data_IF_092192603666
#
_entry.id   IF_092192603666
#
_cell.length_a   1.000
_cell.length_b   1.000
_cell.length_c   1.000
_cell.angle_alpha   90.00
_cell.angle_beta   90.00
_cell.angle_gamma   90.00
#
_symmetry.space_group_name_H-M   'P 1'
#
loop_
_entity.id
_entity.type
_entity.pdbx_description
1 polymer ?
#
# COMPACT_ATOMS: atom_id res chain seq x y z
N UNK A 1 -24.09 8.45 -44.68
CA UNK A 1 -24.37 7.17 -44.10
C UNK A 1 -23.01 6.54 -42.83
N UNK A 2 -23.36 6.09 -41.80
CA UNK A 2 -23.10 5.17 -40.86
C UNK A 2 -21.56 5.50 -40.85
N UNK A 3 -21.41 7.04 -40.13
CA UNK A 3 -20.36 6.65 -38.67
C UNK A 3 -21.51 7.04 -37.65
N UNK A 4 -21.66 5.09 -37.06
CA UNK A 4 -22.37 5.13 -35.70
C UNK A 4 -20.93 5.58 -34.85
N UNK A 5 -20.34 6.19 -34.53
CA UNK A 5 -20.30 6.26 -32.88
C UNK A 5 -20.74 5.99 -32.40
N UNK A 6 -20.70 4.61 -31.42
CA UNK A 6 -21.19 4.12 -30.48
C UNK A 6 -20.96 4.63 -29.02
N UNK A 7 -21.55 6.17 -29.07
CA UNK A 7 -21.33 6.55 -27.60
C UNK A 7 -21.94 6.15 -26.67
N UNK A 8 -20.97 4.79 -25.99
CA UNK A 8 -21.59 4.60 -24.44
C UNK A 8 -22.28 5.42 -23.90
N UNK A 9 -23.23 5.32 -23.36
CA UNK A 9 -24.52 6.47 -22.29
C UNK A 9 -23.40 6.62 -21.52
N UNK A 10 -23.01 7.60 -20.80
CA UNK A 10 -22.48 7.84 -19.87
C UNK A 10 -23.30 6.81 -18.44
N UNK A 11 -23.96 6.89 -18.30
CA UNK A 11 -24.79 5.93 -17.25
C UNK A 11 -24.71 4.69 -17.44
N UNK A 12 -24.08 3.90 -18.84
CA UNK A 12 -23.65 2.46 -19.05
C UNK A 12 -21.88 2.87 -18.30
N UNK A 13 -21.02 3.51 -18.82
CA UNK A 13 -19.74 3.77 -18.43
C UNK A 13 -19.84 3.85 -16.60
N UNK A 14 -20.64 4.63 -16.20
CA UNK A 14 -21.17 4.74 -14.69
C UNK A 14 -21.11 3.63 -14.22
N UNK A 15 -22.37 3.00 -14.92
CA UNK A 15 -22.65 1.44 -14.29
C UNK A 15 -21.57 0.35 -14.54
N UNK A 16 -20.88 0.44 -15.66
CA UNK A 16 -19.95 -0.73 -15.76
C UNK A 16 -18.77 -0.67 -14.64
N UNK A 17 -18.15 0.66 -14.44
CA UNK A 17 -17.56 1.40 -13.63
C UNK A 17 -17.70 0.65 -11.79
N UNK A 18 -18.76 1.03 -11.39
CA UNK A 18 -19.19 0.60 -10.53
C UNK A 18 -19.19 -0.92 -10.09
N UNK A 19 -19.87 -1.80 -11.00
CA UNK A 19 -19.61 -3.31 -11.37
C UNK A 19 -18.00 -3.97 -11.17
N UNK A 20 -17.17 -2.91 -11.97
CA UNK A 20 -15.87 -3.53 -12.12
C UNK A 20 -15.02 -3.28 -10.81
N UNK A 21 -15.26 -2.22 -9.50
CA UNK A 21 -15.09 -1.82 -8.69
C UNK A 21 -15.88 -3.04 -7.12
N UNK A 22 -17.06 -3.64 -7.50
CA UNK A 22 -17.69 -4.03 -6.90
C UNK A 22 -17.34 -6.01 -7.20
N UNK A 23 -16.58 -6.34 -8.40
CA UNK A 23 -16.63 -7.47 -8.96
C UNK A 23 -14.71 -7.30 -8.12
N UNK A 24 -13.81 -6.43 -8.21
CA UNK A 24 -12.41 -6.08 -8.42
C UNK A 24 -12.45 -6.35 -6.84
N UNK A 25 -13.05 -5.40 -6.21
CA UNK A 25 -12.55 -4.93 -4.43
C UNK A 25 -13.53 -5.31 -3.60
N UNK A 26 -14.70 -6.01 -4.32
CA UNK A 26 -15.39 -6.71 -3.01
C UNK A 26 -15.37 -7.81 -2.47
N UNK A 27 -14.37 -8.81 -2.48
CA UNK A 27 -13.71 -9.73 -2.51
C UNK A 27 -11.97 -9.65 -2.09
N UNK A 28 -11.75 -9.49 -0.79
CA UNK A 28 -10.19 -9.26 -0.58
C UNK A 28 -9.25 -10.75 -0.85
N UNK A 29 -8.41 -10.78 -1.24
CA UNK A 29 -7.38 -11.97 -1.07
C UNK A 29 -6.75 -11.46 0.19
N UNK A 30 -6.64 -12.22 0.91
CA UNK A 30 -6.27 -12.06 2.43
C UNK A 30 -5.00 -13.02 2.30
N UNK A 31 -3.57 -12.06 2.85
CA UNK A 31 -2.16 -12.72 2.07
C UNK A 31 -2.03 -13.25 3.17
N UNK A 32 -1.94 -14.55 2.35
CA UNK A 32 -1.69 -15.52 2.55
C UNK A 32 -0.71 -16.33 2.14
N UNK A 33 0.17 -17.35 3.01
CA UNK A 33 1.48 -18.14 2.44
C UNK A 33 0.59 -18.66 1.29
N UNK A 34 1.63 -18.75 -0.05
CA UNK A 34 0.89 -19.23 -0.83
C UNK A 34 1.40 -20.87 -0.68
N UNK A 35 0.76 -21.51 -0.61
CA UNK A 35 -0.18 -23.06 -0.19
C UNK A 35 -1.54 -23.54 0.05
N UNK A 36 -2.20 -22.50 0.36
CA UNK A 36 -3.60 -22.53 0.34
C UNK A 36 -4.62 -21.58 -0.42
N UNK A 37 -5.48 -21.99 -1.21
CA UNK A 37 -6.10 -20.91 -2.06
C UNK A 37 -6.75 -19.92 -1.00
N UNK A 38 -6.92 -18.83 -2.05
CA UNK A 38 -7.29 -17.32 -1.68
C UNK A 38 -8.77 -17.86 -0.89
N UNK A 39 -8.88 -17.52 0.53
CA UNK A 39 -10.04 -17.31 1.00
C UNK A 39 -10.57 -16.16 0.31
N UNK A 40 -11.67 -15.97 -0.32
CA UNK A 40 -11.95 -14.76 -0.77
C UNK A 40 -12.77 -14.61 0.60
N UNK A 41 -12.85 -12.89 0.96
CA UNK A 41 -13.79 -12.52 1.68
C UNK A 41 -13.75 -11.37 1.89
N UNK A 42 -15.56 -11.06 1.92
CA UNK A 42 -16.33 -9.83 1.82
C UNK A 42 -15.39 -8.90 2.04
N UNK A 43 -14.98 -7.70 1.40
CA UNK A 43 -14.33 -6.43 2.16
C UNK A 43 -15.40 -6.01 3.26
N UNK A 44 -16.44 -5.59 2.53
CA UNK A 44 -17.39 -4.93 3.83
C UNK A 44 -17.72 -5.51 5.17
N UNK A 45 -18.06 -6.82 5.40
CA UNK A 45 -18.10 -7.43 6.39
C UNK A 45 -16.45 -7.31 7.40
N UNK A 46 -16.00 -7.40 6.56
CA UNK A 46 -14.38 -7.57 7.54
C UNK A 46 -13.73 -6.07 7.68
N UNK A 47 -14.62 -5.07 7.66
CA UNK A 47 -13.80 -3.45 7.19
C UNK A 47 -13.72 -3.25 8.69
N UNK A 48 -12.71 -3.13 9.28
CA UNK A 48 -12.62 -2.44 10.95
C UNK A 48 -12.30 -1.05 10.35
N UNK A 49 -12.97 -0.16 11.18
CA UNK A 49 -13.07 1.35 10.95
C UNK A 49 -11.61 2.04 11.03
N UNK A 50 -11.34 2.84 10.51
CA UNK A 50 -9.72 3.26 10.62
C UNK A 50 -10.03 5.09 11.54
N UNK A 51 -9.16 5.17 12.43
CA UNK A 51 -9.24 6.54 12.99
C UNK A 51 -8.67 7.66 11.93
N UNK A 52 -9.09 8.43 11.59
CA UNK A 52 -8.73 9.24 10.72
C UNK A 52 -9.48 11.05 11.20
N UNK A 53 -8.09 11.75 11.15
CA UNK A 53 -8.22 13.00 11.93
C UNK A 53 -8.00 14.02 10.72
N UNK A 54 -8.23 15.41 10.97
CA UNK A 54 -8.13 16.56 10.61
C UNK A 54 -6.43 16.66 10.77
N UNK A 55 -6.11 16.59 9.37
CA UNK A 55 -3.90 17.32 9.39
C UNK A 55 -3.67 18.13 10.20
N UNK A 56 -4.51 19.16 10.39
CA UNK A 56 -4.22 20.24 11.19
C UNK A 56 -4.06 20.01 12.01
N UNK A 57 -4.79 19.13 12.98
CA UNK A 57 -4.67 18.99 14.27
C UNK A 57 -3.04 18.33 14.67
N UNK A 58 -2.36 17.62 13.52
CA UNK A 58 -1.35 16.95 13.47
C UNK A 58 0.03 17.66 13.05
N UNK A 59 -0.53 18.44 12.02
CA UNK A 59 0.80 19.58 11.79
C UNK A 59 1.32 20.30 13.33
N UNK A 60 0.33 20.69 14.04
CA UNK A 60 1.02 21.26 15.63
C UNK A 60 2.37 20.32 15.91
N UNK A 61 2.50 18.70 15.93
CA UNK A 61 3.10 17.54 16.62
C UNK A 61 4.30 17.35 15.61
N UNK A 62 4.16 17.56 14.24
CA UNK A 62 5.13 17.11 13.63
C UNK A 62 6.61 18.75 13.39
N UNK A 63 6.77 19.20 14.10
CA UNK A 63 7.94 20.37 14.59
C UNK A 63 8.84 19.59 15.52
N UNK A 64 8.77 18.31 15.83
CA UNK A 64 9.76 17.47 16.78
C UNK A 64 10.08 16.27 16.21
N UNK A 65 11.45 16.48 16.13
CA UNK A 65 11.80 14.65 16.14
C UNK A 65 11.00 13.61 16.73
N UNK A 66 9.98 13.04 17.15
CA UNK A 66 9.11 12.34 17.76
C UNK A 66 9.71 10.96 17.64
N UNK A 67 10.77 10.33 18.87
CA UNK A 67 10.81 9.35 18.73
C UNK A 67 9.22 8.28 18.01
N UNK A 68 9.30 7.78 16.99
CA UNK A 68 8.57 6.81 16.51
C UNK A 68 7.50 6.21 17.55
N UNK A 69 8.00 5.62 18.70
CA UNK A 69 7.10 5.34 19.97
C UNK A 69 5.85 6.50 20.17
N UNK A 70 6.52 7.39 20.56
CA UNK A 70 5.82 8.38 21.01
C UNK A 70 4.63 8.85 19.98
N UNK A 71 4.95 8.86 18.81
CA UNK A 71 3.64 8.99 17.54
C UNK A 71 2.72 7.51 17.58
N UNK A 72 3.28 6.42 17.50
CA UNK A 72 2.09 5.50 17.76
C UNK A 72 1.51 5.88 19.01
N UNK A 73 1.98 5.93 20.07
CA UNK A 73 1.40 6.18 21.63
C UNK A 73 0.48 7.12 21.28
N UNK A 74 0.41 8.35 20.55
CA UNK A 74 -0.05 9.46 20.29
C UNK A 74 -1.20 9.44 19.26
N UNK A 75 -1.33 8.02 18.47
CA UNK A 75 -2.37 7.84 17.47
C UNK A 75 -3.41 7.25 18.07
N UNK A 76 -3.10 6.46 19.04
CA UNK A 76 -4.23 6.27 20.37
C UNK A 76 -5.38 7.25 20.83
N UNK A 77 -4.67 8.95 21.33
CA UNK A 77 -5.30 9.61 21.63
C UNK A 77 -6.29 10.42 20.59
N UNK A 78 -5.89 10.38 19.61
CA UNK A 78 -7.01 11.45 18.88
C UNK A 78 -8.46 11.29 18.48
N UNK A 79 -9.39 12.28 18.44
CA UNK A 79 -10.58 11.78 18.49
C UNK A 79 -11.22 11.84 16.96
N UNK A 80 -11.60 10.70 16.54
CA UNK A 80 -11.69 10.31 14.97
C UNK A 80 -13.03 11.34 14.60
N UNK A 81 -12.34 11.64 13.31
CA UNK A 81 -13.78 12.60 12.47
C UNK A 81 -14.60 11.03 12.20
N UNK A 82 -15.92 11.45 12.25
CA UNK A 82 -16.86 10.22 11.74
C UNK A 82 -16.76 10.04 10.02
N UNK A 83 -16.83 9.00 9.63
CA UNK A 83 -16.78 8.48 8.14
C UNK A 83 -17.60 9.31 6.87
N UNK A 84 -18.76 9.42 7.92
CA UNK A 84 -19.68 10.25 6.69
C UNK A 84 -19.27 11.75 7.06
N UNK A 85 -18.79 12.31 7.95
CA UNK A 85 -18.13 13.53 8.22
C UNK A 85 -17.79 14.34 7.25
N UNK A 86 -16.72 12.83 6.93
CA UNK A 86 -15.52 13.21 5.14
C UNK A 86 -15.97 13.81 4.43
N UNK A 87 -17.12 13.29 3.73
CA UNK A 87 -17.97 13.62 2.90
C UNK A 87 -18.82 14.49 2.70
N UNK A 88 -19.45 14.80 3.75
CA UNK A 88 -19.97 16.33 3.63
C UNK A 88 -19.21 17.36 3.68
N UNK A 89 -18.31 17.73 4.27
CA UNK A 89 -17.26 18.59 3.47
C UNK A 89 -16.63 18.54 2.11
N UNK A 90 -17.91 19.00 1.16
CA UNK A 90 -17.89 18.90 0.09
C UNK A 90 -16.27 20.11 -0.61
N UNK A 91 -15.76 19.98 0.03
CA UNK A 91 -14.00 20.63 -0.54
C UNK A 91 -13.67 19.46 -2.23
N UNK A 92 -12.85 20.74 -2.53
CA UNK A 92 -12.38 20.14 -4.06
C UNK A 92 -11.51 19.19 -4.26
N UNK A 93 -10.56 18.62 -2.79
CA UNK A 93 -9.94 17.87 -3.35
C UNK A 93 -9.68 17.08 -2.23
N UNK A 94 -9.61 16.22 -2.05
CA UNK A 94 -8.95 15.30 -0.29
C UNK A 94 -7.45 14.86 -0.85
N UNK A 95 -6.85 15.33 0.09
CA UNK A 95 -5.51 14.33 0.36
C UNK A 95 -5.34 13.51 1.81
N UNK A 96 -5.12 12.32 1.25
CA UNK A 96 -4.91 11.36 2.69
C UNK A 96 -4.05 10.81 2.92
N UNK A 97 -2.75 11.45 4.06
CA UNK A 97 -1.73 11.03 4.44
C UNK A 97 -1.42 9.80 5.95
N UNK A 98 -0.53 9.32 6.20
CA UNK A 98 -0.45 8.06 6.90
C UNK A 98 0.65 7.57 6.48
N UNK A 99 1.50 6.70 7.56
CA UNK A 99 2.50 5.86 7.69
C UNK A 99 2.03 4.78 6.40
N UNK A 100 2.91 3.85 6.26
CA UNK A 100 3.00 2.55 5.60
C UNK A 100 2.14 1.45 6.28
N UNK A 101 1.52 1.05 5.69
CA UNK A 101 0.73 -0.40 6.16
C UNK A 101 -0.54 -0.02 6.82
N UNK A 102 -0.75 1.29 7.43
CA UNK A 102 -1.87 2.05 8.61
C UNK A 102 -3.28 2.15 7.92
N UNK A 103 -3.93 1.33 6.39
CA UNK A 103 -4.67 1.06 5.98
C UNK A 103 -5.09 2.49 4.99
N UNK A 104 -4.37 3.48 4.45
CA UNK A 104 -4.82 4.03 2.94
C UNK A 104 -5.45 3.56 1.99
N UNK A 105 -5.19 2.41 1.21
CA UNK A 105 -5.14 2.00 -0.03
C UNK A 105 -6.73 1.28 0.48
N UNK A 106 -6.72 0.83 1.72
CA UNK A 106 -8.18 0.07 2.10
C UNK A 106 -9.20 0.88 2.09
N UNK A 107 -9.01 1.98 2.63
CA UNK A 107 -9.98 3.28 3.07
C UNK A 107 -10.62 3.67 1.36
N UNK A 108 -9.61 4.04 0.56
CA UNK A 108 -9.67 4.20 -0.82
C UNK A 108 -10.61 3.18 -1.67
N UNK A 109 -10.05 2.18 -1.43
CA UNK A 109 -10.82 0.77 -2.11
C UNK A 109 -12.66 0.84 -1.44
N UNK A 110 -12.32 1.15 0.13
CA UNK A 110 -13.95 1.56 0.80
C UNK A 110 -14.76 2.18 0.02
N UNK A 111 -14.10 3.32 0.18
CA UNK A 111 -15.06 4.29 -0.72
C UNK A 111 -15.28 3.95 -2.30
N UNK A 112 -14.63 3.49 -3.32
CA UNK A 112 -14.78 2.97 -4.41
C UNK A 112 -15.93 1.85 -4.33
N UNK A 113 -16.06 1.49 -3.41
CA UNK A 113 -17.67 0.55 -3.07
C UNK A 113 -18.69 1.08 -2.60
N UNK A 114 -18.25 2.13 -1.59
CA UNK A 114 -19.55 3.08 -1.06
C UNK A 114 -19.61 3.93 -2.25
N UNK A 115 -18.96 4.56 -3.10
CA UNK A 115 -19.26 4.97 -4.24
C UNK A 115 -19.97 4.05 -5.44
N UNK A 116 -20.15 2.96 -5.62
CA UNK A 116 -20.70 2.11 -6.19
C UNK A 116 -22.00 1.67 -5.88
N UNK A 117 -22.07 1.66 -4.37
CA UNK A 117 -23.41 1.49 -3.55
C UNK A 117 -24.35 2.77 -3.91
N UNK A 118 -23.53 3.83 -4.71
CA UNK A 118 -24.48 5.23 -4.40
C UNK A 118 -24.15 6.07 -2.86
N UNK A 119 -23.58 5.19 -1.50
CA UNK A 119 -23.66 6.61 -0.59
C UNK A 119 -22.62 7.43 -0.32
N UNK A 120 -21.15 7.33 -1.15
CA UNK A 120 -20.55 8.35 -1.32
C UNK A 120 -20.14 8.88 -2.81
N UNK A 121 -20.06 10.73 -2.89
CA UNK A 121 -19.64 10.95 -4.08
C UNK A 121 -20.60 10.56 -5.23
N UNK A 122 -22.06 10.96 -4.98
CA UNK A 122 -23.18 10.78 -5.67
C UNK A 122 -23.04 12.21 -6.76
N UNK A 123 -22.77 12.86 -6.55
CA UNK A 123 -22.10 14.64 -7.39
C UNK A 123 -21.13 14.04 -8.46
N UNK A 124 -20.70 12.90 -8.65
CA UNK A 124 -19.94 12.13 -9.60
C UNK A 124 -20.11 11.39 -10.51
N UNK A 125 -20.26 11.77 -12.25
CA UNK A 125 -20.97 11.03 -13.06
C UNK A 125 -19.98 9.57 -12.77
N UNK A 126 -18.33 9.83 -13.02
CA UNK A 126 -17.44 8.79 -13.22
C UNK A 126 -16.34 9.38 -11.94
N UNK A 127 -16.03 8.17 -11.46
CA UNK A 127 -14.65 7.60 -10.45
C UNK A 127 -13.45 6.93 -10.51
N UNK A 128 -12.93 7.40 -11.10
CA UNK A 128 -11.41 6.97 -11.82
C UNK A 128 -10.04 6.32 -10.99
N UNK A 129 -10.23 5.10 -10.18
CA UNK A 129 -8.67 4.91 -9.48
C UNK A 129 -7.62 4.35 -10.36
N UNK A 130 -6.17 5.17 -9.25
CA UNK A 130 -5.17 4.75 -10.48
C UNK A 130 -4.06 4.76 -9.46
N UNK A 131 -3.30 3.68 -9.49
CA UNK A 131 -2.52 3.40 -8.44
C UNK A 131 -1.17 3.84 -8.96
N UNK A 132 -0.33 4.48 -8.11
CA UNK A 132 1.01 5.03 -8.80
C UNK A 132 2.05 4.22 -9.12
N UNK A 133 2.12 3.43 -8.17
CA UNK A 133 2.98 2.26 -8.74
C UNK A 133 2.67 1.43 -9.88
N UNK A 134 1.62 1.17 -10.45
CA UNK A 134 0.69 0.75 -11.58
C UNK A 134 1.44 2.07 -12.86
N UNK A 135 1.17 3.00 -12.75
CA UNK A 135 1.43 4.09 -13.62
C UNK A 135 2.85 4.06 -13.74
N UNK A 136 3.67 3.47 -13.12
CA UNK A 136 5.36 3.88 -13.51
C UNK A 136 5.61 2.76 -14.48
N UNK A 137 4.61 2.44 -14.76
CA UNK A 137 4.92 0.94 -16.44
C UNK A 137 4.30 1.81 -17.53
N UNK A 138 3.70 2.61 -17.44
CA UNK A 138 3.30 3.68 -18.74
C UNK A 138 4.00 4.56 -18.97
N UNK A 139 4.91 5.01 -19.08
CA UNK A 139 6.15 6.21 -19.09
C UNK A 139 5.35 6.83 -20.07
N UNK A 140 5.22 6.57 -21.34
CA UNK A 140 4.43 7.13 -22.93
C UNK A 140 3.13 7.49 -22.70
N UNK A 141 2.61 7.67 -21.98
CA UNK A 141 1.43 7.89 -21.50
C UNK A 141 1.39 9.39 -21.38
N UNK A 142 0.71 10.40 -22.41
CA UNK A 142 0.73 11.65 -22.27
C UNK A 142 -0.30 12.38 -21.79
N UNK A 143 -1.55 12.07 -22.06
CA UNK A 143 -2.66 13.22 -21.65
C UNK A 143 -3.48 11.79 -21.14
N UNK A 144 -4.71 11.98 -20.29
CA UNK A 144 -5.47 11.42 -19.74
C UNK A 144 -6.70 10.46 -19.91
N UNK A 145 -6.65 10.71 -21.52
CA UNK A 145 -7.68 9.68 -22.20
C UNK A 145 -6.64 8.61 -22.28
N UNK A 146 -5.48 8.54 -22.95
CA UNK A 146 -4.60 7.47 -23.28
C UNK A 146 -4.43 6.82 -22.00
N UNK A 147 -4.42 7.06 -20.62
CA UNK A 147 -4.35 6.90 -19.22
C UNK A 147 -5.56 5.69 -18.91
N UNK A 148 -6.66 6.57 -19.26
CA UNK A 148 -7.97 5.72 -19.24
C UNK A 148 -8.00 4.84 -20.14
N UNK A 149 -7.70 4.42 -21.32
CA UNK A 149 -7.93 3.83 -22.78
C UNK A 149 -6.69 2.24 -21.94
N UNK A 150 -5.93 2.80 -21.54
CA UNK A 150 -5.04 1.52 -20.65
C UNK A 150 -5.53 1.10 -19.65
N UNK A 151 -6.02 1.69 -18.86
CA UNK A 151 -6.18 0.99 -17.06
C UNK A 151 -8.33 0.46 -17.16
N UNK A 152 -9.04 1.18 -18.32
CA UNK A 152 -10.26 1.12 -18.02
C UNK A 152 -10.63 0.40 -19.80
N UNK A 153 -9.80 0.13 -20.04
CA UNK A 153 -10.05 -0.06 -22.02
C UNK A 153 -11.30 -0.95 -22.21
N UNK A 154 -11.56 -2.04 -20.83
CA UNK A 154 -13.08 -2.86 -21.42
C UNK A 154 -14.73 -2.33 -21.24
N UNK A 155 -13.99 -0.91 -20.55
CA UNK A 155 -14.73 -0.44 -20.28
C UNK A 155 -15.12 0.87 -21.02
N UNK A 156 -14.11 2.06 -21.12
CA UNK A 156 -14.15 2.90 -21.97
C UNK A 156 -13.46 2.86 -23.02
N UNK A 157 -13.59 3.46 -23.97
CA UNK A 157 -13.41 2.97 -25.45
C UNK A 157 -13.69 4.49 -25.79
N UNK A 158 -12.72 5.45 -26.69
CA UNK A 158 -12.50 6.42 -27.11
C UNK A 158 -13.39 7.58 -26.76
N UNK A 159 -13.58 7.31 -25.07
CA UNK A 159 -14.76 8.42 -24.42
C UNK A 159 -13.87 9.81 -24.14
N UNK A 160 -14.24 10.97 -24.04
CA UNK A 160 -13.92 11.95 -23.99
C UNK A 160 -14.69 12.89 -22.51
N UNK A 161 -13.77 12.40 -21.30
CA UNK A 161 -14.32 12.46 -20.04
C UNK A 161 -14.35 14.32 -19.46
N UNK A 162 -14.11 14.99 -20.85
CA UNK A 162 -13.75 16.84 -20.03
C UNK A 162 -15.25 17.20 -20.31
N UNK A 163 -16.64 16.74 -20.75
CA UNK A 163 -17.81 16.91 -20.52
C UNK A 163 -18.53 16.78 -18.63
N UNK A 164 -17.64 15.81 -18.31
CA UNK A 164 -18.33 15.00 -16.99
C UNK A 164 -17.86 15.53 -15.88
N UNK A 165 -18.46 15.49 -14.51
CA UNK A 165 -18.52 15.41 -13.09
C UNK A 165 -17.46 14.07 -12.92
N UNK A 166 -15.90 14.31 -13.04
CA UNK A 166 -15.08 13.17 -12.90
C UNK A 166 -14.41 13.13 -11.58
N UNK A 167 -14.44 12.57 -10.79
CA UNK A 167 -13.22 12.34 -9.50
C UNK A 167 -11.79 11.19 -9.80
N UNK A 168 -10.70 11.71 -9.94
CA UNK A 168 -9.74 11.14 -9.78
C UNK A 168 -9.60 10.63 -8.33
N UNK A 169 -9.25 9.09 -8.10
CA UNK A 169 -8.61 8.93 -6.73
C UNK A 169 -6.98 8.35 -6.99
N UNK A 170 -6.37 9.29 -6.28
CA UNK A 170 -4.82 8.21 -6.96
C UNK A 170 -3.94 7.98 -5.48
N UNK A 171 -3.72 6.47 -5.92
CA UNK A 171 -3.05 5.83 -4.77
C UNK A 171 -1.44 5.63 -4.76
N UNK A 172 -1.03 5.62 -3.44
CA UNK A 172 0.38 5.34 -3.53
C UNK A 172 1.24 7.00 -3.46
N UNK A 173 1.06 8.10 -3.64
CA UNK A 173 1.96 8.86 -4.78
C UNK A 173 2.77 8.70 -4.02
N UNK A 174 3.37 8.24 -2.86
CA UNK A 174 5.17 8.41 -2.64
C UNK A 174 5.49 6.94 -3.38
N UNK A 175 5.13 5.95 -3.92
CA UNK A 175 5.43 5.38 -5.20
C UNK A 175 5.66 5.61 -6.25
N UNK A 176 4.82 6.75 -6.78
CA UNK A 176 5.53 7.78 -8.02
C UNK A 176 6.92 8.03 -8.28
N UNK A 177 7.12 7.37 -9.25
CA UNK A 177 8.64 7.27 -9.80
C UNK A 177 8.94 8.77 -10.00
N UNK A 178 8.24 9.57 -10.40
CA UNK A 178 8.04 10.68 -10.86
C UNK A 178 7.78 11.90 -10.16
N UNK A 179 7.83 11.53 -8.50
CA UNK A 179 7.01 12.28 -7.56
C UNK A 179 7.64 13.67 -7.78
N UNK A 180 8.85 14.30 -7.76
CA UNK A 180 9.70 15.06 -7.92
C UNK A 180 9.26 16.04 -9.07
N UNK A 181 9.37 15.54 -10.09
CA UNK A 181 9.07 16.11 -11.72
C UNK A 181 7.67 16.56 -11.73
N UNK A 182 6.64 15.81 -11.31
CA UNK A 182 5.36 16.47 -10.55
C UNK A 182 5.08 17.61 -9.88
N UNK A 183 5.83 17.39 -9.20
CA UNK A 183 5.42 18.90 -8.18
C UNK A 183 6.46 19.68 -8.69
N UNK A 184 7.89 19.37 -9.35
CA UNK A 184 8.31 21.22 -9.48
C UNK A 184 7.67 22.01 -10.53
N UNK A 185 6.44 21.42 -11.28
CA UNK A 185 6.54 21.96 -12.16
C UNK A 185 6.96 22.24 -13.39
N UNK A 186 7.94 22.64 -13.66
CA UNK A 186 9.20 23.13 -14.75
C UNK A 186 9.72 21.27 -15.30
N UNK A 187 8.94 20.43 -15.16
CA UNK A 187 9.75 19.05 -15.63
C UNK A 187 8.27 18.23 -16.18
N UNK A 188 7.60 18.87 -16.54
CA UNK A 188 6.15 18.65 -17.14
C UNK A 188 6.34 18.41 -18.60
N UNK A 189 7.52 18.86 -19.23
CA UNK A 189 8.27 18.80 -20.26
C UNK A 189 8.87 17.87 -20.96
N UNK A 190 9.63 16.97 -20.09
CA UNK A 190 10.72 15.53 -20.02
C UNK A 190 9.69 14.60 -19.92
N UNK A 191 8.90 13.88 -19.10
CA UNK A 191 8.15 12.79 -18.98
C UNK A 191 6.88 13.31 -19.18
N UNK A 192 5.94 12.14 -20.35
CA UNK A 192 4.53 12.18 -20.99
C UNK A 192 3.80 11.67 -19.79
N UNK A 193 3.93 10.89 -18.82
CA UNK A 193 3.13 10.37 -17.64
C UNK A 193 3.13 11.28 -16.52
N UNK A 194 3.91 12.39 -16.23
CA UNK A 194 3.53 12.98 -15.62
C UNK A 194 3.27 14.79 -16.19
N UNK A 195 3.31 15.03 -17.14
CA UNK A 195 1.97 15.52 -18.19
C UNK A 195 0.44 15.11 -18.06
N UNK A 196 0.34 13.80 -18.14
CA UNK A 196 -1.14 13.43 -17.92
C UNK A 196 -1.17 13.10 -16.70
N UNK A 197 -0.62 12.94 -15.49
CA UNK A 197 -1.11 13.47 -14.41
C UNK A 197 -1.23 14.89 -13.77
N UNK A 198 -0.18 15.81 -14.34
CA UNK A 198 -0.58 17.26 -14.46
C UNK A 198 -1.89 17.39 -15.10
N UNK A 199 -2.26 16.71 -16.09
CA UNK A 199 -4.10 17.30 -16.68
C UNK A 199 -5.03 16.70 -15.26
N UNK A 200 -5.01 15.70 -14.85
CA UNK A 200 -5.90 15.13 -14.12
C UNK A 200 -6.17 16.66 -12.48
N UNK A 201 -4.68 17.57 -12.63
CA UNK A 201 -5.60 18.25 -11.78
C UNK A 201 -6.73 19.19 -11.90
N UNK A 202 -7.13 19.28 -13.19
CA UNK A 202 -8.18 19.89 -13.81
C UNK A 202 -9.43 19.77 -13.19
N UNK A 203 -9.61 18.20 -12.83
CA UNK A 203 -10.47 17.47 -11.89
C UNK A 203 -10.38 17.51 -10.65
N UNK A 204 -11.86 16.68 -9.82
CA UNK A 204 -11.68 16.65 -8.16
C UNK A 204 -10.71 15.62 -8.04
N UNK A 205 -10.17 15.36 -6.98
CA UNK A 205 -9.04 14.74 -6.88
C UNK A 205 -8.99 13.97 -5.31
N UNK A 206 -8.58 12.74 -4.94
CA UNK A 206 -8.47 12.13 -3.91
C UNK A 206 -7.52 11.43 -3.99
N UNK A 207 -6.07 12.53 -3.09
CA UNK A 207 -4.98 11.60 -3.39
C UNK A 207 -4.18 11.16 -2.15
N UNK A 208 -4.08 9.53 -1.91
CA UNK A 208 -3.42 8.69 -1.04
C UNK A 208 -1.91 9.23 -0.86
N UNK A 209 -0.97 9.08 0.19
CA UNK A 209 0.45 8.36 -0.05
C UNK A 209 0.88 8.74 1.51
N UNK A 210 2.20 8.59 1.53
CA UNK A 210 3.04 8.58 3.00
C UNK A 210 2.95 9.87 3.26
N UNK A 211 3.32 10.27 4.77
CA UNK A 211 3.12 12.25 5.13
C UNK A 211 4.25 12.70 4.61
N UNK A 212 5.40 12.23 4.14
CA UNK A 212 6.36 13.36 3.72
C UNK A 212 5.69 13.54 2.25
N UNK A 213 5.39 12.46 1.47
CA UNK A 213 4.68 12.44 -0.07
C UNK A 213 3.73 13.76 -0.11
N UNK A 214 2.85 13.38 0.62
CA UNK A 214 1.36 14.60 1.25
C UNK A 214 2.04 15.83 1.59
N UNK A 215 2.98 16.03 2.06
CA UNK A 215 3.21 17.34 2.14
C UNK A 215 4.45 18.20 1.46
N UNK A 216 5.01 17.51 1.08
CA UNK A 216 5.49 17.71 -0.43
C UNK A 216 4.60 18.10 -1.27
N UNK A 217 3.78 17.28 -1.90
CA UNK A 217 2.53 17.88 -2.59
C UNK A 217 1.81 19.22 -2.04
N UNK A 218 1.80 19.35 -1.52
CA UNK A 218 1.11 20.04 -0.24
C UNK A 218 1.43 21.68 -0.94
N UNK A 219 3.14 21.27 -0.25
CA UNK A 219 4.33 23.08 -0.57
C UNK A 219 3.88 23.23 -1.60
N UNK A 220 3.19 22.78 -2.55
CA UNK A 220 3.25 23.30 -4.03
C UNK A 220 1.47 23.72 -4.14
N UNK A 221 0.87 22.59 -4.01
CA UNK A 221 -0.70 23.63 -4.06
C UNK A 221 -1.05 25.20 -3.78
N UNK A 222 -1.35 25.44 -4.69
CA UNK A 222 -1.24 27.21 -4.77
C UNK A 222 -3.05 27.19 -3.83
N UNK A 223 -4.09 26.06 -4.47
CA UNK A 223 -4.76 26.07 -3.91
C UNK A 223 -5.57 25.47 -1.88
N UNK A 224 -4.54 26.01 -1.81
CA UNK A 224 -4.97 25.36 -0.52
C UNK A 224 -5.93 25.72 -0.12
N UNK A 225 -6.81 26.89 -0.27
CA UNK A 225 -8.39 27.33 0.34
C UNK A 225 -8.99 25.93 0.22
N UNK A 226 -9.05 24.80 -0.84
CA UNK A 226 -10.15 24.12 -1.37
C UNK A 226 -9.97 22.68 -1.27
N UNK A 227 -9.08 22.41 -0.73
CA UNK A 227 -8.25 20.82 0.08
C UNK A 227 -8.76 20.66 1.49
N UNK A 228 -9.47 19.44 1.40
CA UNK A 228 -9.50 18.58 2.86
C UNK A 228 -8.09 18.18 2.85
N UNK A 229 -7.55 18.26 4.06
CA UNK A 229 -6.23 17.04 4.46
C UNK A 229 -6.63 16.30 5.78
N UNK A 230 -6.54 15.17 5.50
CA UNK A 230 -6.87 14.29 6.54
C UNK A 230 -5.64 13.22 6.58
N UNK A 231 -5.80 12.64 8.16
CA UNK A 231 -4.52 11.49 8.56
C UNK A 231 -5.45 10.56 8.69
N UNK A 232 -4.40 9.47 8.28
CA UNK A 232 -5.04 8.02 8.34
C UNK A 232 -4.14 8.05 9.97
N UNK A 233 -4.80 7.66 11.09
CA UNK A 233 -3.72 7.11 12.61
C UNK A 233 -4.19 5.88 12.52
N UNK A 234 -4.86 4.75 11.73
CA UNK A 234 -5.20 3.57 12.28
C UNK A 234 -6.07 2.92 12.98
N UNK A 235 -5.71 1.60 13.78
CA UNK A 235 -6.80 1.17 14.51
C UNK A 235 -6.97 2.13 15.98
N UNK A 236 -7.83 2.38 16.69
CA UNK A 236 -8.00 2.91 18.18
C UNK A 236 -8.33 1.48 18.52
N UNK A 237 -8.70 1.61 20.63
CA UNK A 237 -8.54 0.30 20.70
C UNK A 237 -9.78 -0.53 20.25
N UNK A 238 -10.37 0.02 20.28
CA UNK A 238 -12.05 -0.10 19.11
C UNK A 238 -11.71 -1.02 18.32
N UNK A 239 -11.25 -0.62 17.38
CA UNK A 239 -10.15 -0.92 15.95
C UNK A 239 -9.84 -2.12 16.35
N UNK A 240 -8.82 -2.23 16.94
CA UNK A 240 -7.86 -3.31 17.44
C UNK A 240 -8.90 -4.38 17.79
N UNK A 241 -9.63 -4.50 19.13
CA UNK A 241 -10.52 -5.73 19.75
C UNK A 241 -11.28 -6.17 18.89
N UNK A 242 -12.14 -5.12 17.94
CA UNK A 242 -12.65 -5.05 16.56
C UNK A 242 -12.00 -6.59 15.54
N UNK A 243 -10.61 -6.19 14.85
CA UNK A 243 -9.99 -6.43 14.11
C UNK A 243 -9.80 -8.07 14.80
N UNK A 244 -9.58 -8.22 16.33
CA UNK A 244 -9.02 -9.44 16.97
C UNK A 244 -10.20 -10.51 17.07
N UNK A 245 -11.64 -9.33 17.06
CA UNK A 245 -12.88 -10.64 17.41
C UNK A 245 -13.08 -10.99 15.86
N UNK A 246 -12.89 -10.40 14.99
CA UNK A 246 -13.81 -11.01 13.49
C UNK A 246 -12.50 -11.66 12.52
N UNK A 247 -11.14 -11.57 13.60
CA UNK A 247 -9.88 -12.17 12.20
C UNK A 247 -9.18 -13.71 13.51
N UNK A 248 -9.56 -13.22 14.60
CA UNK A 248 -8.64 -14.47 15.37
C UNK A 248 -9.91 -15.72 15.91
N UNK A 249 -9.03 -16.45 16.02
CA UNK A 249 -9.47 -18.04 16.89
C UNK A 249 -10.37 -17.99 17.85
N UNK A 250 -10.93 -17.71 18.68
CA UNK A 250 -11.18 -17.57 20.04
C UNK A 250 -10.32 -18.49 20.98
N UNK A 251 -9.42 -19.75 20.99
CA UNK A 251 -8.49 -20.15 21.67
C UNK A 251 -6.94 -19.23 21.47
N UNK A 252 -7.03 -18.71 20.22
CA UNK A 252 -5.92 -17.29 20.61
C UNK A 252 -6.30 -16.10 20.95
N UNK A 253 -7.45 -15.76 20.96
CA UNK A 253 -8.14 -14.26 21.03
C UNK A 253 -7.12 -13.66 22.28
N UNK A 254 -7.30 -14.67 23.69
CA UNK A 254 -6.47 -14.35 24.84
C UNK A 254 -5.30 -13.98 24.85
N UNK A 255 -4.51 -14.50 23.80
CA UNK A 255 -2.60 -15.02 23.53
C UNK A 255 -2.67 -13.54 23.14
N UNK A 256 -3.58 -13.06 22.09
CA UNK A 256 -3.30 -11.86 21.71
C UNK A 256 -3.29 -10.81 22.54
N UNK A 257 -4.17 -10.64 23.29
CA UNK A 257 -4.76 -9.42 23.78
C UNK A 257 -3.72 -9.42 25.15
N UNK A 258 -3.14 -10.72 25.86
CA UNK A 258 -2.00 -10.36 26.90
C UNK A 258 -0.88 -10.41 26.18
N UNK A 259 -0.57 -10.43 25.16
CA UNK A 259 0.60 -10.48 23.82
C UNK A 259 0.88 -8.58 24.23
N UNK A 260 -0.10 -8.02 23.62
CA UNK A 260 -0.50 -6.80 23.52
C UNK A 260 -0.49 -5.93 25.11
N UNK A 261 -1.17 -6.12 26.05
CA UNK A 261 -0.61 -5.87 27.30
C UNK A 261 0.39 -5.97 28.12
N UNK A 262 1.17 -6.86 27.95
CA UNK A 262 2.13 -7.00 27.99
C UNK A 262 3.84 -6.19 27.48
N UNK A 263 3.43 -5.89 26.12
CA UNK A 263 4.12 -4.96 25.45
C UNK A 263 3.24 -3.77 25.25
N UNK A 264 4.10 -2.56 25.57
CA UNK A 264 3.57 -0.93 25.30
C UNK A 264 3.83 -1.09 23.84
N UNK A 265 4.90 -1.61 23.47
CA UNK A 265 5.61 -1.09 22.13
C UNK A 265 4.82 -2.54 21.43
N UNK A 266 4.11 -3.04 21.43
CA UNK A 266 3.15 -3.91 20.19
C UNK A 266 1.66 -3.76 20.76
N UNK A 267 1.64 -3.31 21.55
CA UNK A 267 0.32 -2.23 21.68
C UNK A 267 0.38 -1.44 21.07
N UNK A 268 1.21 -0.28 20.84
CA UNK A 268 1.47 0.66 19.93
C UNK A 268 1.43 0.54 18.37
N UNK A 269 2.47 -0.66 18.49
CA UNK A 269 2.20 -1.27 16.71
C UNK A 269 1.17 -1.63 16.43
N UNK A 270 0.01 -1.82 17.41
CA UNK A 270 -1.08 -2.65 16.60
C UNK A 270 -2.33 -1.76 16.37
N UNK A 271 -1.91 -0.71 16.92
CA UNK A 271 -2.63 0.64 16.26
C UNK A 271 -2.29 0.47 14.27
N UNK A 272 -1.37 0.29 13.79
CA UNK A 272 -1.07 0.07 12.01
C UNK A 272 -2.26 -1.63 11.96
N UNK A 273 -2.64 -1.80 11.21
CA UNK A 273 -3.31 -2.26 10.53
C UNK A 273 -2.85 -3.78 10.11
N UNK A 274 -1.79 -3.50 9.18
CA UNK A 274 -0.84 -3.99 8.54
C UNK A 274 0.14 -4.92 10.23
N UNK A 275 0.45 -4.50 10.74
CA UNK A 275 1.31 -4.96 12.03
C UNK A 275 0.43 -5.59 12.67
N UNK A 276 -1.20 -5.26 13.52
CA UNK A 276 -1.61 -6.80 14.16
C UNK A 276 -1.83 -7.33 13.32
N UNK A 277 -2.21 -7.15 12.37
CA UNK A 277 -2.74 -8.44 11.07
C UNK A 277 -1.84 -9.88 11.27
N UNK A 278 -0.04 -9.22 11.16
CA UNK A 278 1.01 -9.79 10.76
C UNK A 278 0.87 -10.48 12.47
N UNK A 279 0.80 -10.08 13.42
CA UNK A 279 0.84 -10.13 15.15
C UNK A 279 -0.21 -11.57 14.93
N UNK A 280 -1.15 -11.05 14.41
CA UNK A 280 -2.24 -12.62 14.97
C UNK A 280 -1.78 -13.57 14.26
N UNK A 281 -1.60 -13.28 12.77
CA UNK A 281 -0.98 -14.64 11.84
C UNK A 281 0.18 -15.21 12.66
N UNK A 282 1.22 -14.51 12.78
CA UNK A 282 2.28 -14.98 14.03
C UNK A 282 1.89 -16.00 15.21
N UNK A 283 0.79 -15.17 15.89
CA UNK A 283 0.81 -15.96 16.87
C UNK A 283 -0.49 -17.22 16.40
N UNK A 284 -1.65 -17.10 15.73
CA UNK A 284 -1.72 -18.16 15.52
C UNK A 284 -1.33 -19.88 14.53
N UNK A 285 -0.31 -19.39 13.98
CA UNK A 285 0.27 -20.18 13.52
C UNK A 285 1.63 -21.13 14.51
N UNK A 286 1.57 -20.57 15.12
CA UNK A 286 2.61 -20.62 16.50
C UNK A 286 1.92 -21.55 17.25
N UNK A 287 2.71 -22.96 17.71
CA UNK A 287 2.30 -24.02 18.65
C UNK A 287 3.25 -23.28 19.97
N UNK A 288 4.63 -22.68 19.89
CA UNK A 288 4.72 -22.06 21.02
C UNK A 288 4.70 -20.32 20.87
N UNK A 289 4.21 -20.02 22.13
CA UNK A 289 4.50 -18.49 22.04
C UNK A 289 5.46 -17.97 22.32
N UNK A 290 6.07 -17.13 21.55
CA UNK A 290 7.68 -16.72 22.31
C UNK A 290 7.18 -15.14 22.61
N UNK A 291 6.90 -15.20 23.87
CA UNK A 291 6.25 -13.97 24.94
C UNK A 291 7.47 -12.73 24.63
N UNK A 292 8.56 -13.11 23.75
CA UNK A 292 9.42 -11.72 23.76
C UNK A 292 9.46 -11.67 21.86
N UNK A 293 8.55 -12.12 21.11
CA UNK A 293 8.92 -11.96 19.40
C UNK A 293 8.20 -10.32 18.88
N UNK A 294 8.01 -9.35 19.83
CA UNK A 294 7.47 -8.19 19.14
C UNK A 294 8.00 -6.84 20.25
N UNK A 295 8.99 -6.77 20.72
CA UNK A 295 9.81 -5.95 21.43
C UNK A 295 10.37 -4.59 20.03
N UNK A 296 10.80 -4.70 19.54
CA UNK A 296 11.08 -3.73 17.86
C UNK A 296 10.16 -3.82 17.09
N UNK A 297 10.26 -3.05 15.94
CA UNK A 297 9.86 -3.16 14.84
C UNK A 297 10.76 -4.24 14.41
N UNK A 298 11.81 -4.25 14.38
CA UNK A 298 13.37 -5.04 13.78
C UNK A 298 12.80 -6.47 13.98
N UNK A 299 11.96 -6.63 15.26
CA UNK A 299 12.06 -7.97 15.55
C UNK A 299 10.35 -8.58 15.04
N UNK A 300 9.64 -7.56 15.18
CA UNK A 300 8.36 -7.61 14.57
C UNK A 300 8.75 -8.14 12.99
N UNK A 301 9.76 -7.29 11.81
CA UNK A 301 9.60 -7.37 10.36
C UNK A 301 10.63 -8.93 10.28
N UNK A 302 11.29 -8.73 10.84
CA UNK A 302 12.35 -10.64 11.60
C UNK A 302 11.18 -11.86 11.50
N UNK A 303 10.34 -11.48 12.60
CA UNK A 303 9.53 -12.39 12.89
C UNK A 303 8.22 -12.59 11.80
N UNK A 304 7.65 -11.60 11.05
CA UNK A 304 7.44 -11.68 9.66
C UNK A 304 7.91 -12.36 8.32
N UNK A 305 9.14 -11.71 8.46
CA UNK A 305 10.04 -12.61 7.68
C UNK A 305 10.21 -14.21 7.67
N UNK A 306 10.78 -15.10 9.08
CA UNK A 306 10.46 -15.93 9.34
C UNK A 306 9.08 -16.52 9.30
N UNK A 307 7.65 -15.86 9.89
CA UNK A 307 6.76 -16.86 9.45
C UNK A 307 6.23 -17.20 8.10
N UNK A 308 6.55 -16.59 7.23
CA UNK A 308 6.47 -16.27 5.53
C UNK A 308 7.83 -17.87 5.41
N UNK A 309 8.80 -17.45 5.67
CA UNK A 309 10.24 -18.46 5.29
C UNK A 309 9.92 -19.88 6.12
N UNK A 310 9.15 -19.63 7.24
CA UNK A 310 8.61 -21.54 7.26
C UNK A 310 7.04 -21.73 6.52
N UNK A 311 6.53 -21.28 6.28
CA UNK A 311 5.60 -21.53 5.57
C UNK A 311 5.93 -21.85 3.97
N UNK A 312 6.49 -21.27 3.69
CA UNK A 312 7.08 -21.69 2.22
C UNK A 312 7.98 -22.72 1.79
N UNK A 313 8.78 -22.97 3.11
CA UNK A 313 10.23 -24.33 2.91
C UNK A 313 9.83 -24.97 3.81
N UNK A 314 8.71 -25.08 4.94
CA UNK A 314 8.78 -26.31 5.89
C UNK A 314 6.96 -26.31 5.67
N UNK A 315 7.10 -27.37 4.61
CA UNK A 315 5.81 -28.49 4.60
C UNK A 315 5.60 -28.96 5.92
N UNK A 316 6.21 -29.17 6.43
CA UNK A 316 6.22 -30.00 8.04
C UNK A 316 6.52 -29.36 9.53
N UNK A 317 6.64 -28.27 9.92
CA UNK A 317 6.55 -27.83 11.11
C UNK A 317 8.15 -27.87 11.59
N UNK A 318 9.30 -28.27 10.89
CA UNK A 318 10.31 -27.68 11.27
C UNK A 318 10.44 -26.49 11.88
N UNK A 319 11.99 -26.50 12.81
CA UNK A 319 12.78 -24.97 13.20
C UNK A 319 13.46 -24.31 12.24
N UNK A 320 13.32 -23.02 12.42
CA UNK A 320 13.77 -21.63 11.35
C UNK A 320 15.59 -22.35 11.14
N UNK A 321 16.21 -22.49 12.65
CA UNK A 321 17.34 -22.54 12.79
C UNK A 321 18.22 -23.56 11.81
N UNK A 322 17.30 -24.73 12.33
CA UNK A 322 17.85 -25.73 11.01
C UNK A 322 17.74 -25.43 9.82
N UNK A 323 16.82 -24.92 9.34
CA UNK A 323 16.59 -24.57 8.26
C UNK A 323 17.22 -23.53 7.26
N UNK A 324 18.16 -22.09 8.60
CA UNK A 324 19.64 -21.27 8.25
C UNK A 324 20.41 -22.26 8.10
N UNK A 325 20.45 -23.45 8.77
CA UNK A 325 21.96 -24.22 8.64
C UNK A 325 21.96 -24.39 7.29
N UNK A 326 21.02 -24.99 6.33
CA UNK A 326 21.15 -25.26 5.08
C UNK A 326 21.43 -23.79 4.00
N UNK A 327 22.88 -23.89 3.82
CA UNK A 327 23.38 -22.83 2.39
C UNK A 327 22.71 -22.46 1.60
N UNK A 328 21.70 -23.60 0.96
CA UNK A 328 21.56 -23.17 -0.65
C UNK A 328 20.13 -22.14 0.27
N UNK A 329 19.65 -22.56 1.11
CA UNK A 329 18.33 -21.61 1.64
C UNK A 329 18.57 -20.37 2.01
N UNK A 330 20.52 -20.07 3.06
CA UNK A 330 20.90 -18.65 3.01
C UNK A 330 20.69 -17.95 2.30
N UNK A 331 21.46 -18.69 0.88
CA UNK A 331 21.95 -17.88 -0.11
C UNK A 331 20.59 -17.48 -1.38
N UNK A 332 19.81 -18.56 -1.17
CA UNK A 332 17.87 -18.32 -1.01
C UNK A 332 17.98 -17.13 -0.66
N UNK A 333 17.39 -16.69 0.55
CA UNK A 333 16.80 -15.70 1.34
C UNK A 333 17.91 -14.35 1.30
N UNK A 334 19.06 -14.46 0.99
CA UNK A 334 20.00 -13.47 0.31
C UNK A 334 19.64 -12.91 -1.11
N UNK A 335 19.48 -13.71 -1.68
CA UNK A 335 19.05 -13.31 -2.87
C UNK A 335 17.45 -12.84 -3.18
N UNK A 336 16.72 -13.03 -2.27
CA UNK A 336 15.60 -11.86 -2.28
C UNK A 336 15.81 -10.61 -1.41
N UNK A 337 16.61 -10.79 -0.26
CA UNK A 337 17.23 -9.42 0.26
C UNK A 337 17.86 -8.63 -0.89
N UNK A 338 18.58 -9.66 -1.79
CA UNK A 338 19.57 -8.68 -3.03
C UNK A 338 18.42 -8.30 -4.11
N UNK A 339 17.00 -8.65 -4.33
CA UNK A 339 16.32 -8.08 -5.51
C UNK A 339 15.87 -6.94 -4.21
N UNK A 340 15.27 -7.23 -3.41
CA UNK A 340 14.66 -5.81 -2.28
C UNK A 340 15.42 -4.75 -2.58
N UNK A 341 17.18 -5.00 -2.47
CA UNK A 341 18.12 -4.22 -2.67
C UNK A 341 18.18 -3.16 -3.88
N UNK A 342 18.12 -3.40 -4.94
CA UNK A 342 18.07 -3.34 -5.96
C UNK A 342 16.72 -2.81 -6.37
N UNK A 343 15.77 -2.89 -6.23
CA UNK A 343 14.81 -2.12 -6.62
C UNK A 343 14.13 -0.97 -5.49
N UNK A 344 14.67 -0.99 -4.56
CA UNK A 344 14.72 0.03 -3.85
C UNK A 344 15.91 1.28 -3.60
N UNK A 345 16.88 0.64 -4.85
CA UNK A 345 18.01 1.94 -5.34
C UNK A 345 17.32 2.41 -6.24
N UNK A 346 16.87 1.69 -7.35
CA UNK A 346 15.88 1.89 -8.56
C UNK A 346 14.93 2.79 -8.25
N UNK A 347 14.40 2.82 -6.65
CA UNK A 347 12.48 3.34 -6.49
C UNK A 347 11.81 2.87 -6.94
N UNK A 348 11.56 1.31 -7.82
CA UNK A 348 11.13 0.73 -8.01
C UNK A 348 10.22 -0.56 -7.86
N UNK A 349 8.70 -0.49 -7.80
CA UNK A 349 8.04 -1.43 -6.76
C UNK A 349 7.17 -2.43 -7.39
N UNK A 350 7.34 -2.44 -8.75
CA UNK A 350 6.83 -3.38 -9.77
C UNK A 350 7.87 -3.91 -10.99
N UNK A 351 7.99 -5.11 -10.54
CA UNK A 351 9.52 -5.60 -11.66
C UNK A 351 9.03 -6.57 -12.51
N UNK A 352 9.77 -7.16 -13.99
CA UNK A 352 9.56 -8.37 -14.68
C UNK A 352 10.47 -9.74 -14.26
N UNK A 353 9.71 -10.84 -14.70
CA UNK A 353 10.88 -11.65 -14.13
C UNK A 353 12.49 -11.49 -14.77
N UNK A 354 12.35 -10.97 -15.99
CA UNK A 354 13.76 -10.54 -16.52
C UNK A 354 14.79 -9.87 -15.87
N UNK A 355 13.94 -8.88 -14.94
CA UNK A 355 14.47 -7.99 -13.89
C UNK A 355 15.17 -9.13 -12.71
N UNK A 356 14.66 -10.26 -12.59
CA UNK A 356 14.56 -10.83 -11.22
C UNK A 356 16.17 -11.59 -11.69
N UNK A 357 15.90 -12.13 -13.10
CA UNK A 357 17.06 -13.01 -13.63
C UNK A 357 18.78 -11.87 -13.97
N UNK A 358 18.04 -10.55 -14.00
CA UNK A 358 19.53 -9.52 -14.56
C UNK A 358 20.10 -9.52 -12.99
N UNK A 359 19.40 -9.42 -11.38
CA UNK A 359 19.66 -9.26 -10.38
C UNK A 359 20.54 -10.45 -10.13
N UNK A 360 20.05 -11.43 -9.78
CA UNK A 360 20.80 -13.18 -10.21
C UNK A 360 20.90 -14.06 -10.91
N UNK A 361 22.28 -13.91 -11.17
CA UNK A 361 22.99 -15.04 -12.10
C UNK A 361 22.36 -16.59 -11.26
N UNK A 362 21.86 -17.29 -12.49
CA UNK A 362 21.84 -18.90 -12.07
C UNK A 362 20.48 -18.70 -11.01
N UNK A 363 19.30 -17.97 -10.93
CA UNK A 363 18.08 -18.10 -10.68
C UNK A 363 17.30 -18.98 -11.44
N UNK A 364 17.89 -20.07 -11.73
CA UNK A 364 17.15 -21.31 -12.99
C UNK A 364 16.31 -22.18 -12.30
N UNK A 365 16.39 -22.48 -10.28
CA UNK A 365 15.61 -23.76 -9.83
C UNK A 365 14.58 -23.00 -8.91
N UNK A 366 14.16 -21.89 -9.02
CA UNK A 366 13.16 -21.29 -8.33
C UNK A 366 11.99 -21.50 -9.07
N UNK A 367 11.38 -22.47 -8.61
CA UNK A 367 9.58 -22.48 -8.28
C UNK A 367 8.76 -21.41 -8.24
N UNK A 368 7.74 -20.91 -9.04
CA UNK A 368 7.18 -19.73 -8.94
C UNK A 368 6.89 -18.73 -8.13
N UNK A 369 6.87 -20.03 -7.15
CA UNK A 369 6.73 -19.43 -5.38
C UNK A 369 7.89 -18.73 -5.06
N UNK A 370 7.82 -17.22 -5.14
CA UNK A 370 9.08 -16.69 -4.04
C UNK A 370 8.14 -16.96 -2.64
N UNK A 371 8.96 -16.62 -1.45
CA UNK A 371 8.53 -16.74 0.29
C UNK A 371 7.03 -16.12 0.13
N UNK A 372 6.22 -15.78 -0.72
CA UNK A 372 5.24 -15.17 -0.28
C UNK A 372 4.95 -13.56 -0.15
N UNK A 373 6.44 -13.34 0.07
CA UNK A 373 6.85 -11.90 -0.03
C UNK A 373 7.09 -11.29 -1.19
N UNK A 374 6.95 -11.99 -2.36
CA UNK A 374 6.61 -11.05 -3.80
C UNK A 374 5.75 -11.91 -4.27
N UNK A 375 4.29 -10.76 -4.39
CA UNK A 375 3.51 -11.44 -5.38
C UNK A 375 3.91 -11.04 -6.89
N UNK A 376 2.91 -12.36 -7.64
CA UNK A 376 2.66 -12.09 -9.42
C UNK A 376 1.35 -11.21 -9.50
N UNK A 377 1.45 -10.60 -10.11
CA UNK A 377 0.47 -9.47 -10.20
C UNK A 377 0.05 -9.71 -12.22
N UNK A 378 -1.35 -9.93 -12.51
CA UNK A 378 -1.64 -9.49 -13.97
C UNK A 378 -1.82 -7.94 -13.93
N UNK A 379 -1.14 -7.67 -14.81
CA UNK A 379 -1.43 -6.08 -15.44
C UNK A 379 -1.68 -6.19 -17.13
N UNK A 380 -1.60 -4.99 -17.67
CA UNK A 380 -2.18 -4.91 -19.00
C UNK A 380 -0.70 -5.44 -19.47
N UNK A 381 0.25 -5.30 -19.51
CA UNK A 381 1.65 -5.63 -19.84
C UNK A 381 2.19 -7.62 -19.73
N UNK A 382 1.26 -7.90 -19.07
CA UNK A 382 1.16 -9.00 -18.75
C UNK A 382 1.49 -9.59 -17.57
N UNK A 383 2.41 -10.73 -16.90
CA UNK A 383 2.46 -10.90 -15.61
C UNK A 383 3.74 -10.40 -14.89
N UNK A 384 4.01 -9.58 -13.53
CA UNK A 384 4.97 -8.69 -13.05
C UNK A 384 4.91 -9.18 -11.70
N UNK A 385 5.78 -9.13 -11.05
CA UNK A 385 5.81 -9.25 -9.50
C UNK A 385 5.64 -7.61 -8.77
N UNK A 386 5.57 -7.56 -7.25
CA UNK A 386 5.65 -6.91 -6.70
C UNK A 386 6.29 -7.61 -5.25
N UNK A 387 6.25 -6.86 -4.47
CA UNK A 387 6.59 -7.14 -2.73
C UNK A 387 4.90 -7.03 -2.61
N UNK A 388 4.63 -7.89 -1.88
CA UNK A 388 3.60 -7.79 -0.86
C UNK A 388 3.10 -6.59 -0.18
N UNK A 389 3.85 -6.28 0.31
CA UNK A 389 4.48 -4.64 1.30
C UNK A 389 5.73 -4.13 0.86
N UNK A 390 4.98 -2.84 0.55
CA UNK A 390 6.54 -1.85 0.58
C UNK A 390 7.59 -1.85 1.68
N UNK A 391 7.25 -1.97 3.10
CA UNK A 391 7.88 -2.33 4.35
C UNK A 391 8.65 -3.71 4.36
N UNK A 392 7.91 -4.34 3.94
CA UNK A 392 8.71 -5.61 3.73
C UNK A 392 9.72 -5.58 2.69
N UNK A 393 9.73 -5.13 1.64
CA UNK A 393 10.71 -4.56 0.93
C UNK A 393 11.95 -4.26 1.52
N UNK A 394 11.14 -2.78 2.16
CA UNK A 394 12.04 -1.66 2.78
C UNK A 394 13.40 -2.84 3.93
N UNK A 395 12.73 -3.31 4.35
CA UNK A 395 13.47 -4.34 5.48
C UNK A 395 14.49 -5.46 4.84
N UNK A 396 13.93 -6.19 3.55
CA UNK A 396 14.76 -7.41 3.17
C UNK A 396 16.04 -6.38 2.55
N UNK A 397 16.06 -5.28 1.79
CA UNK A 397 16.71 -4.63 2.04
C UNK A 397 17.50 -3.85 2.09
N UNK A 398 17.42 -3.69 3.84
CA UNK A 398 18.25 -3.11 4.70
C UNK A 398 19.18 -4.67 5.25
N UNK A 399 18.59 -5.78 5.20
CA UNK A 399 18.98 -6.86 5.64
C UNK A 399 20.27 -7.04 4.55
N UNK A 400 20.03 -6.69 3.23
CA UNK A 400 20.93 -7.09 2.32
C UNK A 400 21.96 -6.28 2.44
N UNK A 401 21.89 -4.93 2.50
CA UNK A 401 23.10 -3.54 3.04
C UNK A 401 23.67 -4.03 4.30
N UNK A 402 23.55 -4.27 5.35
CA UNK A 402 23.77 -4.48 6.22
C UNK A 402 24.51 -5.65 6.63
N UNK A 403 24.55 -6.75 5.74
CA UNK A 403 25.09 -8.28 5.40
C UNK A 403 26.34 -7.87 4.37
N UNK A 404 26.00 -7.10 3.20
CA UNK A 404 26.63 -7.28 1.87
C UNK A 404 27.42 -5.64 1.78
N UNK A 405 27.51 -4.69 1.84
CA UNK A 405 28.06 -3.56 1.82
C UNK A 405 29.07 -3.36 3.08
N UNK A 406 29.79 -2.23 2.80
CA UNK A 406 30.74 -2.05 3.13
C UNK A 406 29.88 -0.26 3.60
N UNK A 407 30.38 0.26 5.04
CA UNK A 407 29.90 1.46 5.18
C UNK A 407 30.22 2.56 4.66
N UNK A 408 31.13 2.65 3.85
CA UNK A 408 31.55 4.01 2.38
C UNK A 408 30.72 3.64 1.44
N UNK A 409 30.17 2.42 1.12
CA UNK A 409 29.23 2.13 -0.15
C UNK A 409 27.75 2.69 0.44
N UNK A 410 27.50 2.32 2.13
CA UNK A 410 26.00 2.64 2.69
C UNK A 410 26.10 4.26 2.14
N UNK A 411 26.61 5.20 2.87
CA UNK A 411 26.86 6.58 2.59
C UNK A 411 27.38 7.10 1.74
N UNK A 412 27.42 6.86 0.39
CA UNK A 412 27.48 7.12 -0.60
C UNK A 412 26.05 7.11 -1.51
N UNK A 413 25.30 5.86 -1.06
CA UNK A 413 24.12 5.74 -1.84
C UNK A 413 23.23 6.99 -1.27
N UNK A 414 22.57 7.76 -2.01
CA UNK A 414 21.57 8.90 -1.55
C UNK A 414 20.87 8.17 -0.59
N UNK A 415 19.74 7.03 -0.81
CA UNK A 415 19.07 6.74 -0.52
C UNK A 415 18.53 6.19 0.78
N UNK A 416 19.88 5.47 1.28
CA UNK A 416 20.23 4.89 2.41
C UNK A 416 20.61 5.68 3.10
N UNK A 417 21.85 6.97 2.44
CA UNK A 417 22.28 8.24 3.65
C UNK A 417 20.46 8.81 3.96
N UNK A 418 20.00 8.76 3.52
CA UNK A 418 18.80 9.46 3.85
C UNK A 418 17.43 8.48 5.30
N UNK A 419 18.49 7.51 5.08
CA UNK A 419 17.49 6.09 6.42
C UNK A 419 18.82 6.28 7.93
N UNK A 420 19.80 6.62 7.72
CA UNK A 420 20.77 6.68 8.62
C UNK A 420 19.99 8.67 9.49
N UNK A 421 20.01 8.19 10.86
CA UNK A 421 19.98 9.06 12.05
C UNK A 421 20.42 10.26 12.17
#
# INVERSE_FOLDING_TARGET
DDRLSANKDISEISTALKYYYLANYGKINEIQPLLKAHSNVDLINKFVDLCIVDANDVQIDVVCNVERKKYLEKQMSYTPISYSEIFLKQKSNMLISGVAGIGKTWLLRKCLLDWSNSLIWNSFELVFYLECRSLNQFQNASNVNELLNIFYKDIIIDFNISNHTVLFVIDGLDEFKYLNDLISLRLTRYYPIVKALGEIRKYKTVIAGRVYAIDKYLSMSIEHRDMLTIQVMGFNENGINSYIVNNVSEDKKKIVETTLKESSIAKSMASVPFYLSCMCKIICSSKKIYTNSFLTMTDLYANIFLYFLQKHIIKNNGLVYQMMENENNKKYVLNICRIAFELFVENKFIFSKKEILLFINNFNEVEESFFGFIERVETHLGYHYQFAHLTVMEFCASVYAYNVLSNEEIVANKNLKSCLP
#
